data_IF_641875609988
#
_entry.id   IF_641875609988
#
_cell.length_a   1.000
_cell.length_b   1.000
_cell.length_c   1.000
_cell.angle_alpha   90.00
_cell.angle_beta   90.00
_cell.angle_gamma   90.00
#
_symmetry.space_group_name_H-M   'P 1'
#
loop_
_entity.id
_entity.type
_entity.pdbx_description
1 polymer ?
#
# COMPACT_ATOMS: atom_id res chain seq x y z
N UNK A 1 59.91 -13.45 19.39
CA UNK A 1 58.46 -12.70 19.35
C UNK A 1 58.05 -12.80 17.90
N UNK A 2 58.58 -11.45 17.20
CA UNK A 2 58.14 -11.20 15.76
C UNK A 2 58.09 -12.13 14.74
N UNK A 3 59.51 -12.90 14.55
CA UNK A 3 59.52 -14.49 13.49
C UNK A 3 58.51 -15.00 13.68
N UNK A 4 57.48 -15.84 14.95
CA UNK A 4 56.36 -16.12 15.00
C UNK A 4 55.48 -15.44 14.40
N UNK A 5 55.26 -14.23 14.53
CA UNK A 5 54.21 -12.95 13.66
C UNK A 5 54.24 -13.25 12.15
N UNK A 6 55.19 -13.04 11.76
CA UNK A 6 55.77 -13.00 10.28
C UNK A 6 55.85 -14.30 9.35
N UNK A 7 55.87 -15.84 10.26
CA UNK A 7 55.69 -16.76 9.71
C UNK A 7 53.80 -16.75 9.67
N UNK A 8 52.86 -16.34 11.03
CA UNK A 8 51.79 -16.81 10.57
C UNK A 8 51.09 -15.65 9.85
N UNK A 9 51.75 -14.19 8.93
CA UNK A 9 51.32 -13.91 8.17
C UNK A 9 51.68 -14.27 6.68
N UNK A 10 52.59 -14.93 6.64
CA UNK A 10 52.98 -16.15 5.42
C UNK A 10 52.28 -17.03 5.19
N UNK A 11 51.42 -17.57 5.93
CA UNK A 11 50.70 -19.01 6.18
C UNK A 11 48.56 -18.72 5.86
N UNK A 12 48.58 -16.64 6.15
CA UNK A 12 47.46 -16.62 5.13
C UNK A 12 47.42 -16.57 3.61
N UNK A 13 46.90 -17.50 2.72
CA UNK A 13 46.57 -17.95 1.70
C UNK A 13 46.04 -16.52 1.50
N UNK A 14 46.98 -15.29 0.36
CA UNK A 14 46.59 -13.90 -0.20
C UNK A 14 45.79 -15.05 -1.46
N UNK A 15 44.24 -13.91 -1.26
CA UNK A 15 43.41 -14.38 -3.00
C UNK A 15 44.37 -14.42 -3.74
N UNK A 16 44.06 -14.87 -4.81
CA UNK A 16 44.97 -14.52 -6.18
C UNK A 16 43.54 -13.43 -7.15
N UNK A 17 44.48 -13.08 -7.87
CA UNK A 17 44.08 -11.68 -8.71
C UNK A 17 42.95 -11.75 -9.06
N UNK A 18 42.55 -13.62 -9.86
CA UNK A 18 41.42 -14.22 -10.55
C UNK A 18 40.54 -13.92 -9.45
N UNK A 19 40.13 -14.76 -8.09
CA UNK A 19 39.37 -15.23 -7.42
C UNK A 19 39.09 -13.29 -6.91
N UNK A 20 39.79 -12.21 -6.66
CA UNK A 20 39.57 -11.01 -6.43
C UNK A 20 38.56 -10.86 -7.62
N UNK A 21 38.72 -10.97 -9.20
CA UNK A 21 38.18 -10.36 -9.72
C UNK A 21 36.74 -10.82 -10.36
N UNK A 22 36.57 -12.00 -10.12
CA UNK A 22 35.32 -13.32 -10.08
C UNK A 22 34.42 -12.56 -8.89
N UNK A 23 34.95 -12.64 -7.58
CA UNK A 23 34.29 -11.75 -6.39
C UNK A 23 33.56 -10.74 -6.82
N UNK A 24 34.37 -9.78 -7.43
CA UNK A 24 33.67 -7.92 -7.83
C UNK A 24 32.55 -8.25 -9.08
N UNK A 25 33.40 -9.14 -9.55
CA UNK A 25 31.57 -9.55 -10.63
C UNK A 25 30.36 -9.92 -10.40
N UNK A 26 30.93 -11.20 -9.46
CA UNK A 26 29.62 -11.46 -8.61
C UNK A 26 28.86 -10.25 -7.88
N UNK A 27 29.42 -9.76 -7.15
CA UNK A 27 29.15 -8.69 -5.88
C UNK A 27 28.19 -7.66 -6.98
N UNK A 28 28.87 -7.32 -8.48
CA UNK A 28 28.32 -6.63 -9.23
C UNK A 28 26.78 -7.30 -9.93
N UNK A 29 26.72 -8.45 -10.40
CA UNK A 29 25.74 -8.49 -10.70
C UNK A 29 24.82 -8.69 -9.29
N UNK A 30 24.84 -9.28 -8.32
CA UNK A 30 24.10 -9.47 -6.85
C UNK A 30 23.10 -7.82 -7.17
N UNK A 31 23.86 -6.60 -6.66
CA UNK A 31 24.05 -5.74 -6.29
C UNK A 31 22.84 -4.92 -7.41
N UNK A 32 23.16 -5.37 -8.60
CA UNK A 32 21.78 -4.91 -9.80
C UNK A 32 20.61 -5.41 -9.58
N UNK A 33 21.02 -6.85 -9.09
CA UNK A 33 19.48 -7.89 -9.24
C UNK A 33 18.92 -6.92 -7.97
N UNK A 34 19.32 -6.96 -6.92
CA UNK A 34 18.86 -6.05 -5.43
C UNK A 34 18.18 -5.02 -5.99
N UNK A 35 19.10 -4.00 -6.40
CA UNK A 35 18.39 -2.89 -6.58
C UNK A 35 17.36 -2.51 -7.81
N UNK A 36 17.49 -3.48 -8.65
CA UNK A 36 16.49 -3.84 -9.74
C UNK A 36 14.74 -4.43 -8.83
N UNK A 37 14.96 -5.32 -8.08
CA UNK A 37 14.06 -5.51 -6.99
C UNK A 37 13.40 -4.37 -6.22
N UNK A 38 14.13 -3.69 -6.04
CA UNK A 38 14.06 -2.66 -4.99
C UNK A 38 12.67 -1.43 -6.02
N UNK A 39 13.11 -0.67 -6.84
CA UNK A 39 12.23 -0.61 -7.70
C UNK A 39 11.30 -0.90 -7.98
N UNK A 40 11.39 -2.57 -8.87
CA UNK A 40 10.09 -2.75 -8.86
C UNK A 40 9.13 -2.87 -7.35
N UNK A 41 9.40 -3.27 -6.20
CA UNK A 41 8.73 -3.26 -5.19
C UNK A 41 8.36 -2.20 -4.91
N UNK A 42 9.14 -0.98 -5.36
CA UNK A 42 8.71 0.65 -4.83
C UNK A 42 7.28 0.62 -5.94
N UNK A 43 7.46 0.80 -6.98
CA UNK A 43 6.89 0.91 -7.99
C UNK A 43 5.30 0.26 -7.63
N UNK A 44 4.85 -1.11 -7.16
CA UNK A 44 3.87 -2.12 -6.57
C UNK A 44 3.63 -1.38 -5.02
N UNK A 45 4.50 -0.36 -4.30
CA UNK A 45 4.03 -0.10 -3.06
C UNK A 45 3.28 1.18 -3.16
N UNK A 46 3.64 1.76 -4.23
CA UNK A 46 3.28 3.34 -4.37
C UNK A 46 1.36 2.77 -5.19
N UNK A 47 2.01 1.86 -6.25
CA UNK A 47 0.59 1.43 -6.47
C UNK A 47 -0.40 1.34 -5.57
N UNK A 48 -0.07 0.46 -4.59
CA UNK A 48 -0.92 -0.40 -3.59
C UNK A 48 -1.49 1.02 -2.85
N UNK A 49 -0.77 1.85 -1.98
CA UNK A 49 -0.42 3.05 -1.05
C UNK A 49 -1.59 3.74 -1.89
N UNK A 50 -1.97 4.40 -2.88
CA UNK A 50 -3.21 5.09 -3.67
C UNK A 50 -4.70 4.10 -3.58
N UNK A 51 -4.40 2.81 -3.97
CA UNK A 51 -5.55 2.11 -3.85
C UNK A 51 -6.05 2.21 -1.97
N UNK A 52 -5.09 2.14 -1.13
CA UNK A 52 -5.60 1.71 0.39
C UNK A 52 -6.21 3.26 0.72
N UNK A 53 -5.30 4.42 -0.41
CA UNK A 53 -6.01 5.65 0.49
C UNK A 53 -7.52 6.21 -0.14
N UNK A 54 -7.86 5.60 -1.55
CA UNK A 54 -9.19 5.74 -2.26
C UNK A 54 -10.15 4.89 -1.67
N UNK A 55 -9.74 3.61 -0.71
CA UNK A 55 -10.49 2.34 -0.13
C UNK A 55 -10.49 3.18 1.39
N UNK A 56 -9.76 3.82 2.16
CA UNK A 56 -9.63 4.67 3.35
C UNK A 56 -11.02 5.78 3.46
N UNK A 57 -10.83 6.62 1.92
CA UNK A 57 -11.49 7.52 2.19
C UNK A 57 -13.28 7.30 1.56
N UNK A 58 -13.42 6.07 1.02
CA UNK A 58 -14.72 5.34 0.96
C UNK A 58 -15.23 4.95 2.19
N UNK A 59 -14.59 4.52 3.25
CA UNK A 59 -14.75 3.96 4.30
C UNK A 59 -15.16 5.09 5.42
N UNK A 60 -14.17 6.18 5.65
CA UNK A 60 -14.54 7.47 5.83
C UNK A 60 -15.77 7.87 5.62
N UNK A 61 -16.26 8.01 3.71
CA UNK A 61 -17.38 8.94 3.53
C UNK A 61 -18.91 8.01 4.16
N UNK A 62 -18.27 6.75 4.04
CA UNK A 62 -19.81 5.85 4.64
C UNK A 62 -19.55 6.21 6.11
N UNK A 63 -18.88 5.94 7.01
CA UNK A 63 -18.67 6.25 8.23
C UNK A 63 -19.42 7.96 8.51
N UNK A 64 -19.33 8.74 7.85
CA UNK A 64 -19.67 9.86 7.72
C UNK A 64 -21.15 9.72 7.38
N UNK A 65 -21.76 9.24 6.80
CA UNK A 65 -23.06 9.08 6.39
C UNK A 65 -24.24 8.21 7.73
N UNK A 66 -23.07 7.15 7.99
CA UNK A 66 -23.88 6.55 9.01
C UNK A 66 -23.96 7.38 10.31
N UNK A 67 -23.03 7.96 10.89
CA UNK A 67 -22.98 8.77 11.64
C UNK A 67 -24.15 10.52 11.46
N UNK A 68 -24.34 10.26 9.98
CA UNK A 68 -25.35 11.36 10.01
C UNK A 68 -26.48 11.12 10.19
N UNK A 69 -26.91 9.93 9.77
CA UNK A 69 -28.83 9.28 10.36
C UNK A 69 -28.81 9.05 11.72
N UNK A 70 -27.31 8.50 12.35
CA UNK A 70 -27.44 8.21 13.44
C UNK A 70 -27.79 9.52 14.60
N UNK A 71 -27.45 10.25 13.78
CA UNK A 71 -27.55 11.74 14.71
C UNK A 71 -28.49 12.70 14.07
N UNK A 72 -29.43 11.87 13.42
CA UNK A 72 -30.48 12.85 12.28
C UNK A 72 -30.09 14.51 11.67
N UNK A 73 -29.10 14.12 11.44
CA UNK A 73 -28.63 15.10 10.70
C UNK A 73 -28.86 14.96 9.17
N UNK A 74 -28.56 15.70 7.81
CA UNK A 74 -28.71 15.49 6.82
C UNK A 74 -27.97 14.60 6.61
N UNK A 75 -28.20 13.57 5.70
CA UNK A 75 -27.40 12.27 5.10
C UNK A 75 -26.36 12.26 4.55
N UNK A 76 -26.22 13.41 3.77
CA UNK A 76 -25.10 14.07 2.53
C UNK A 76 -24.50 15.42 3.45
N UNK A 77 -24.44 15.34 4.72
CA UNK A 77 -23.68 16.75 5.38
C UNK A 77 -22.19 16.25 5.64
N UNK A 78 -21.42 17.00 4.65
CA UNK A 78 -19.63 16.83 4.83
C UNK A 78 -19.61 16.01 4.31
N UNK A 79 -20.09 15.50 2.90
CA UNK A 79 -19.49 14.51 1.91
C UNK A 79 -19.80 15.29 0.70
N UNK A 80 -18.65 14.72 -0.28
CA UNK A 80 -18.59 15.41 -1.44
C UNK A 80 -19.23 14.60 -2.84
N UNK A 81 -20.37 15.40 -2.81
CA UNK A 81 -21.31 14.85 -3.69
C UNK A 81 -20.70 15.03 -5.21
N UNK A 82 -19.47 15.53 -5.76
CA UNK A 82 -18.57 15.77 -7.06
C UNK A 82 -18.03 14.13 -7.21
N UNK A 83 -17.47 13.74 -5.84
CA UNK A 83 -16.86 12.97 -5.84
C UNK A 83 -17.22 11.36 -5.93
N UNK A 84 -18.41 11.38 -5.75
CA UNK A 84 -18.80 9.85 -5.49
C UNK A 84 -20.38 10.40 -5.53
N UNK A 85 -21.01 9.39 -6.57
CA UNK A 85 -22.45 9.02 -6.72
C UNK A 85 -23.21 8.42 -5.65
N UNK A 86 -23.71 8.63 -5.01
CA UNK A 86 -24.61 8.32 -3.53
C UNK A 86 -25.97 8.55 -3.96
N UNK A 87 -26.35 7.01 -4.26
CA UNK A 87 -28.17 6.97 -4.32
C UNK A 87 -28.82 5.99 -2.95
N UNK A 88 -29.46 6.51 -1.99
CA UNK A 88 -30.36 5.95 -0.83
C UNK A 88 -31.45 5.61 -1.36
N UNK A 89 -31.34 4.51 -0.60
CA UNK A 89 -32.72 4.01 -1.20
C UNK A 89 -33.23 3.76 1.01
N UNK A 90 -34.38 4.20 0.76
CA UNK A 90 -35.46 3.95 2.21
C UNK A 90 -35.91 2.40 2.26
N UNK A 91 -35.79 1.68 3.04
CA UNK A 91 -36.52 0.71 3.40
C UNK A 91 -36.74 0.53 4.71
N UNK A 92 -38.06 0.78 4.92
CA UNK A 92 -39.08 0.89 5.71
C UNK A 92 -38.24 0.93 7.20
N UNK A 93 -37.59 0.31 7.99
CA UNK A 93 -36.53 0.45 9.32
C UNK A 93 -34.80 0.64 8.98
N UNK A 94 -34.60 0.43 7.82
CA UNK A 94 -33.06 0.84 7.46
C UNK A 94 -33.49 1.49 5.94
N UNK A 95 -31.93 2.35 5.61
CA UNK A 95 -31.24 2.79 4.19
C UNK A 95 -30.41 1.83 4.06
N UNK A 96 -30.53 1.72 2.70
CA UNK A 96 -29.38 1.32 1.72
C UNK A 96 -29.10 2.05 1.46
N UNK A 97 -27.47 2.31 1.53
CA UNK A 97 -26.52 3.76 1.02
C UNK A 97 -25.92 2.81 -0.22
N UNK A 98 -25.82 3.31 -1.46
CA UNK A 98 -25.10 2.68 -2.54
C UNK A 98 -24.00 3.61 -3.11
N UNK A 99 -23.18 4.01 -2.85
CA UNK A 99 -21.57 4.54 -3.65
C UNK A 99 -20.86 3.66 -4.68
N UNK A 100 -21.47 4.88 -5.72
CA UNK A 100 -20.49 4.21 -7.23
C UNK A 100 -19.23 5.20 -7.40
N UNK A 101 -18.38 4.79 -7.43
CA UNK A 101 -16.93 5.68 -7.70
C UNK A 101 -16.03 4.82 -9.01
N UNK A 102 -15.20 5.35 -9.55
CA UNK A 102 -14.77 4.95 -10.16
C UNK A 102 -12.87 4.84 -10.16
N UNK A 103 -12.85 3.88 -10.06
CA UNK A 103 -11.48 3.34 -9.46
C UNK A 103 -10.61 2.57 -10.46
N UNK A 104 -9.58 2.77 -11.05
CA UNK A 104 -8.75 2.24 -11.84
C UNK A 104 -9.53 2.01 -12.85
N UNK A 105 -10.54 3.15 -13.66
CA UNK A 105 -10.99 3.27 -15.14
C UNK A 105 -12.17 1.95 -14.44
N UNK A 106 -12.36 0.89 -14.06
CA UNK A 106 -13.18 0.23 -13.95
C UNK A 106 -14.55 0.81 -12.80
N UNK A 107 -15.76 0.59 -12.75
CA UNK A 107 -16.92 1.31 -12.15
C UNK A 107 -16.85 0.81 -11.19
N UNK A 108 -16.94 0.27 -9.51
CA UNK A 108 -17.00 0.20 -8.37
C UNK A 108 -18.22 0.20 -7.24
N UNK A 109 -18.68 -0.39 -7.35
CA UNK A 109 -20.30 -0.42 -6.10
C UNK A 109 -19.88 -0.59 -5.07
N UNK A 110 -20.08 0.17 -3.46
CA UNK A 110 -20.17 -0.24 -1.97
C UNK A 110 -21.20 0.28 -1.59
N UNK A 111 -22.05 -1.00 -0.83
CA UNK A 111 -23.33 -0.92 -0.45
C UNK A 111 -23.08 -1.28 0.97
N UNK A 112 -24.19 -0.06 1.65
CA UNK A 112 -23.88 -0.34 3.17
C UNK A 112 -25.41 -0.22 3.28
N UNK A 113 -25.67 -1.04 4.88
CA UNK A 113 -27.20 -0.73 5.53
C UNK A 113 -26.95 -0.40 6.71
N UNK A 114 -27.45 0.99 6.93
CA UNK A 114 -27.81 1.60 8.15
C UNK A 114 -29.34 1.62 8.92
N UNK A 115 -29.49 1.58 9.91
CA UNK A 115 -30.42 1.35 10.67
C UNK A 115 -30.93 2.37 11.34
N UNK A 116 -31.92 3.40 10.85
CA UNK A 116 -32.73 4.24 11.60
C UNK A 116 -32.55 4.11 12.77
N UNK A 117 -33.16 3.61 13.47
CA UNK A 117 -33.19 3.10 15.07
C UNK A 117 -31.89 3.25 15.85
N UNK A 118 -31.45 3.92 16.49
CA UNK A 118 -30.61 3.95 17.71
C UNK A 118 -29.91 2.33 17.84
#
# INVERSE_FOLDING_TARGET
MWRNKLKRLKNKRAFSLLECIFSVFLLTVITVSIFYSILIFSKYQNLYSNKIEILNDIENTMFTIKNNIKNNKNILDDIDEKKYNIQITNKNDLYLIKLKCKIDGELKNYEMYVTKNK
#
